data_IF_370463784587
#
_entry.id   IF_370463784587
#
_cell.length_a   1.000
_cell.length_b   1.000
_cell.length_c   1.000
_cell.angle_alpha   90.00
_cell.angle_beta   90.00
_cell.angle_gamma   90.00
#
_symmetry.space_group_name_H-M   'P 1'
#
loop_
_entity.id
_entity.type
_entity.pdbx_description
1 polymer ?
#
# COMPACT_ATOMS: atom_id res chain seq x y z
N UNK A 1 14.27 2.35 -28.64
CA UNK A 1 15.22 3.11 -27.70
C UNK A 1 15.51 2.09 -26.68
N UNK A 2 16.65 1.50 -26.35
CA UNK A 2 17.60 0.73 -25.59
C UNK A 2 17.98 0.99 -24.31
N UNK A 3 17.63 0.72 -23.12
CA UNK A 3 18.03 0.69 -21.48
C UNK A 3 19.24 0.59 -21.96
N UNK A 4 19.90 1.35 -20.95
CA UNK A 4 21.61 1.55 -20.86
C UNK A 4 22.22 0.36 -20.38
N UNK A 5 23.17 -0.50 -21.33
CA UNK A 5 23.99 -2.06 -20.51
C UNK A 5 24.29 -1.79 -19.31
N UNK A 6 24.90 -0.95 -18.92
CA UNK A 6 25.65 -1.16 -17.55
C UNK A 6 24.35 -0.36 -16.53
N UNK A 7 23.37 -0.28 -17.01
CA UNK A 7 22.31 0.43 -15.77
C UNK A 7 21.62 -0.66 -15.89
N UNK A 8 21.27 -2.02 -17.07
CA UNK A 8 20.70 -3.60 -16.43
C UNK A 8 21.44 -4.10 -15.67
N UNK A 9 23.02 -4.04 -15.89
CA UNK A 9 24.05 -4.59 -14.92
C UNK A 9 24.05 -4.44 -13.99
N UNK A 10 23.77 -3.22 -13.19
CA UNK A 10 23.90 -3.04 -11.65
C UNK A 10 22.79 -2.55 -11.01
N UNK A 11 21.54 -2.60 -12.00
CA UNK A 11 20.21 -2.32 -11.40
C UNK A 11 19.41 -3.44 -10.30
N UNK A 12 20.09 -4.93 -10.14
CA UNK A 12 19.44 -5.81 -9.72
C UNK A 12 20.40 -6.83 -8.88
N UNK A 13 21.56 -5.66 -8.68
CA UNK A 13 22.24 -6.04 -7.56
C UNK A 13 22.54 -5.65 -5.95
N UNK A 14 22.25 -6.56 -5.21
CA UNK A 14 22.07 -6.04 -3.87
C UNK A 14 22.26 -4.60 -3.56
N UNK A 15 23.78 -3.52 -3.72
CA UNK A 15 23.96 -2.38 -3.81
C UNK A 15 23.52 -1.56 -4.71
N UNK A 16 22.38 -1.72 -5.34
CA UNK A 16 21.69 -1.02 -6.48
C UNK A 16 20.60 -0.33 -6.31
N UNK A 17 19.31 -0.74 -7.01
CA UNK A 17 17.88 -0.10 -6.77
C UNK A 17 17.72 -0.74 -5.02
N UNK A 18 17.52 -2.49 -4.99
CA UNK A 18 17.15 -2.84 -3.59
C UNK A 18 17.62 -1.66 -2.30
N UNK A 19 19.15 -1.74 -1.99
CA UNK A 19 19.66 -0.53 -1.25
C UNK A 19 18.74 0.68 -1.15
N UNK A 20 18.89 1.62 -2.82
CA UNK A 20 18.55 2.84 -2.33
C UNK A 20 16.85 3.42 -1.88
N UNK A 21 16.36 2.03 -3.18
CA UNK A 21 14.98 2.11 -2.81
C UNK A 21 13.90 2.58 -1.73
N UNK A 22 13.96 1.31 -0.67
CA UNK A 22 13.72 1.63 0.12
C UNK A 22 13.45 2.81 0.95
N UNK A 23 14.81 3.48 0.70
CA UNK A 23 15.26 4.79 2.12
C UNK A 23 14.57 6.06 0.90
N UNK A 24 14.28 6.14 -0.14
CA UNK A 24 13.87 6.79 -1.05
C UNK A 24 12.22 6.65 -0.69
N UNK A 25 11.15 5.49 -1.19
CA UNK A 25 9.69 5.50 -1.12
C UNK A 25 9.53 5.45 0.68
N UNK A 26 10.06 5.31 1.36
CA UNK A 26 9.55 5.19 3.06
C UNK A 26 8.91 6.34 3.13
N UNK A 27 10.03 7.33 2.96
CA UNK A 27 9.31 8.78 3.47
C UNK A 27 8.50 9.23 2.76
N UNK A 28 8.45 9.32 1.49
CA UNK A 28 6.85 9.26 0.78
C UNK A 28 5.77 8.82 1.23
N UNK A 29 6.13 7.68 1.64
CA UNK A 29 4.73 6.80 1.83
C UNK A 29 4.35 6.93 3.73
N UNK A 30 5.49 7.92 4.34
CA UNK A 30 5.58 8.32 5.59
C UNK A 30 4.53 8.99 5.84
N UNK A 31 4.28 10.54 4.22
CA UNK A 31 3.53 11.69 4.42
C UNK A 31 2.07 11.08 4.04
N UNK A 32 1.78 9.48 3.31
CA UNK A 32 0.42 9.01 2.58
C UNK A 32 0.02 8.03 3.95
N UNK A 33 0.52 7.99 5.08
CA UNK A 33 0.11 6.97 5.75
C UNK A 33 -0.26 7.75 6.70
N UNK A 34 -1.80 7.32 7.20
CA UNK A 34 -2.71 8.02 8.05
C UNK A 34 -3.38 7.44 9.43
N UNK A 35 -2.72 8.28 10.67
CA UNK A 35 -3.07 8.08 11.49
C UNK A 35 -4.11 8.62 12.09
N UNK A 36 -5.51 8.17 13.14
CA UNK A 36 -6.08 8.54 13.94
C UNK A 36 -6.17 8.49 15.27
N UNK A 37 -6.51 8.93 16.14
CA UNK A 37 -6.82 9.20 17.44
C UNK A 37 -7.95 8.58 17.85
N UNK A 38 -8.07 7.89 18.73
CA UNK A 38 -9.04 7.03 19.28
C UNK A 38 -8.85 7.05 20.70
N UNK A 39 -9.81 7.14 21.67
CA UNK A 39 -9.85 7.34 23.23
C UNK A 39 -9.23 5.97 23.78
N UNK A 40 -8.87 4.97 23.24
CA UNK A 40 -7.90 3.63 23.21
C UNK A 40 -6.32 4.30 22.81
N UNK A 41 -6.17 5.22 22.14
CA UNK A 41 -4.24 5.19 21.74
C UNK A 41 -4.69 5.70 19.89
N UNK A 42 -3.56 5.81 19.56
CA UNK A 42 -3.17 6.21 17.85
C UNK A 42 -3.71 4.39 17.13
N UNK A 43 -4.50 4.82 15.97
CA UNK A 43 -4.49 3.79 14.98
C UNK A 43 -4.43 3.28 13.94
N UNK A 44 -3.76 3.19 13.09
CA UNK A 44 -3.70 3.26 11.97
C UNK A 44 -4.56 3.03 10.79
N UNK A 45 -5.00 4.23 9.62
CA UNK A 45 -5.86 4.54 9.01
C UNK A 45 -5.45 3.78 7.38
N UNK A 46 -4.79 3.80 7.30
CA UNK A 46 -3.91 3.27 6.33
C UNK A 46 -2.30 2.86 6.67
N UNK A 47 -1.54 1.71 6.04
CA UNK A 47 -0.42 1.52 6.17
C UNK A 47 0.37 0.64 5.20
N UNK A 48 1.44 1.46 4.25
CA UNK A 48 1.54 1.20 3.03
C UNK A 48 3.41 0.94 3.27
N UNK A 49 4.16 0.78 4.05
CA UNK A 49 5.75 0.22 4.22
C UNK A 49 5.48 -1.54 4.22
N UNK A 50 4.44 -1.87 4.92
CA UNK A 50 4.22 -3.60 4.73
C UNK A 50 4.23 -4.21 3.02
N UNK A 51 3.56 -2.92 2.42
CA UNK A 51 3.48 -3.58 1.19
C UNK A 51 4.67 -3.12 0.03
N UNK A 52 4.97 -2.48 0.74
CA UNK A 52 6.34 -1.98 -0.10
C UNK A 52 7.60 -2.85 0.10
N UNK A 53 7.80 -3.58 1.18
CA UNK A 53 8.69 -4.08 1.70
C UNK A 53 8.67 -5.95 1.12
N UNK A 54 7.40 -6.19 1.17
CA UNK A 54 6.97 -7.33 0.46
C UNK A 54 7.13 -7.04 -0.89
N UNK A 55 7.02 -5.90 -1.44
CA UNK A 55 7.24 -5.55 -3.29
C UNK A 55 8.57 -5.58 -3.66
N UNK A 56 8.87 -5.23 -2.68
CA UNK A 56 10.76 -5.37 -2.66
C UNK A 56 11.17 -6.39 -2.92
N UNK A 57 10.94 -7.77 -2.08
CA UNK A 57 11.28 -8.67 -1.94
C UNK A 57 10.93 -9.41 -3.20
N UNK A 58 9.27 -9.62 -3.84
CA UNK A 58 8.82 -9.88 -4.99
C UNK A 58 9.84 -9.93 -6.12
N UNK A 59 10.54 -8.63 -6.31
CA UNK A 59 11.44 -8.23 -7.71
C UNK A 59 12.96 -8.58 -7.04
N UNK A 60 13.65 -8.13 -6.15
CA UNK A 60 15.09 -8.57 -5.45
C UNK A 60 15.37 -9.52 -4.89
N UNK A 61 14.54 -10.35 -4.71
CA UNK A 61 14.35 -11.08 -3.36
C UNK A 61 15.61 -10.77 -2.15
N UNK A 62 16.12 -11.88 -1.62
CA UNK A 62 17.44 -11.88 -0.49
C UNK A 62 17.80 -10.65 -0.72
N UNK A 63 18.31 -9.74 -2.22
CA UNK A 63 19.34 -8.49 -2.27
C UNK A 63 18.69 -7.34 -1.59
N UNK A 64 17.14 -7.05 -1.85
CA UNK A 64 16.12 -6.33 -0.82
C UNK A 64 16.34 -5.95 0.43
N UNK A 65 17.31 -7.52 1.30
CA UNK A 65 17.11 -7.19 3.17
C UNK A 65 17.63 -6.08 3.85
N UNK A 66 19.02 -6.02 2.88
CA UNK A 66 19.87 -4.49 3.35
C UNK A 66 19.31 -3.73 3.24
N UNK A 67 18.45 -3.31 2.00
CA UNK A 67 18.19 -2.01 1.87
C UNK A 67 17.17 -1.77 2.51
N UNK A 68 16.03 -2.78 3.33
CA UNK A 68 14.97 -2.70 3.88
C UNK A 68 15.45 -2.07 4.87
N UNK A 69 16.67 -3.26 5.81
CA UNK A 69 16.97 -2.95 7.04
C UNK A 69 17.85 -1.19 7.34
N UNK A 70 18.55 -0.76 6.14
CA UNK A 70 18.72 0.44 6.66
C UNK A 70 17.69 1.52 5.96
N UNK A 71 17.34 1.17 5.43
CA UNK A 71 15.66 2.59 5.13
C UNK A 71 14.69 2.38 6.42
N UNK A 72 14.55 1.37 7.16
CA UNK A 72 14.07 1.63 8.32
C UNK A 72 15.02 2.33 9.61
N UNK A 73 16.34 1.62 9.79
CA UNK A 73 16.98 2.48 10.44
C UNK A 73 17.55 3.97 10.44
N UNK A 74 17.53 4.41 9.12
CA UNK A 74 17.81 5.61 8.48
C UNK A 74 16.89 6.60 9.18
N UNK A 75 15.30 6.00 9.31
CA UNK A 75 14.28 6.95 9.19
C UNK A 75 13.59 6.78 10.64
N UNK A 76 13.48 5.80 11.56
CA UNK A 76 13.27 5.23 12.84
C UNK A 76 14.16 5.05 13.87
N UNK A 77 15.09 5.34 13.57
CA UNK A 77 16.63 5.29 14.82
C UNK A 77 16.66 6.63 14.82
N UNK A 78 16.31 7.68 14.53
CA UNK A 78 16.38 9.34 15.68
C UNK A 78 15.56 9.39 16.35
N UNK A 79 13.76 8.36 16.00
CA UNK A 79 12.38 8.50 16.97
C UNK A 79 12.76 7.75 17.75
N UNK A 80 13.67 6.36 17.50
CA UNK A 80 12.92 5.02 18.60
C UNK A 80 14.30 4.84 19.28
N UNK A 81 15.15 5.24 19.18
CA UNK A 81 16.69 4.64 19.44
C UNK A 81 17.17 3.41 18.59
N UNK A 82 18.17 2.66 19.95
CA UNK A 82 18.87 1.96 18.70
C UNK A 82 17.77 0.39 18.87
N UNK A 83 17.41 -0.11 20.12
CA UNK A 83 16.60 -1.16 20.25
C UNK A 83 15.91 -1.62 20.03
N UNK A 84 14.57 -0.20 20.33
CA UNK A 84 13.30 -0.27 19.50
C UNK A 84 13.36 -0.38 18.05
N UNK A 85 14.09 0.41 17.75
CA UNK A 85 14.60 0.20 15.94
C UNK A 85 14.89 -0.93 15.40
N UNK A 86 15.85 -1.52 16.34
CA UNK A 86 16.55 -3.11 15.65
C UNK A 86 15.11 -4.15 16.02
N UNK A 87 14.80 -3.87 17.18
CA UNK A 87 13.11 -4.79 17.33
C UNK A 87 12.33 -4.30 16.28
N UNK A 88 11.71 -3.38 15.92
CA UNK A 88 10.98 -2.83 14.48
C UNK A 88 11.41 -3.45 13.66
N UNK A 89 12.50 -3.60 12.97
CA UNK A 89 13.69 -3.88 11.70
C UNK A 89 13.63 -5.58 11.78
N UNK A 90 13.72 -5.79 12.83
CA UNK A 90 13.71 -7.67 13.08
C UNK A 90 12.45 -8.18 12.44
N UNK A 91 11.17 -7.68 13.28
CA UNK A 91 9.79 -7.65 13.21
C UNK A 91 9.32 -8.07 11.46
N UNK A 92 9.70 -6.64 10.60
CA UNK A 92 9.39 -6.31 9.33
C UNK A 92 10.25 -7.51 8.65
N UNK A 93 11.79 -7.77 9.11
CA UNK A 93 12.09 -8.77 8.12
C UNK A 93 11.92 -10.38 8.18
N UNK A 94 11.57 -10.43 9.41
CA UNK A 94 10.94 -11.72 9.93
C UNK A 94 9.54 -12.25 8.89
N UNK A 95 8.50 -11.33 8.72
CA UNK A 95 7.23 -10.97 8.04
C UNK A 95 7.64 -11.60 6.86
N UNK A 96 8.60 -10.13 6.35
CA UNK A 96 8.81 -10.72 4.85
C UNK A 96 9.14 -11.78 4.34
N UNK A 97 10.63 -12.20 5.17
CA UNK A 97 10.78 -13.67 4.81
C UNK A 97 9.91 -14.52 4.61
N UNK A 98 9.14 -14.45 5.64
CA UNK A 98 8.27 -15.91 5.92
C UNK A 98 6.67 -15.98 4.59
N UNK A 99 6.40 -14.41 4.31
CA UNK A 99 5.53 -14.35 3.38
C UNK A 99 5.85 -14.61 1.99
N UNK A 100 7.65 -13.76 1.35
CA UNK A 100 7.80 -14.10 0.31
C UNK A 100 8.69 -15.90 0.23
N UNK A 101 8.97 -16.36 1.25
CA UNK A 101 9.50 -17.53 1.03
C UNK A 101 7.95 -18.79 1.12
N UNK A 102 6.89 -18.32 1.79
CA UNK A 102 5.40 -19.06 1.81
C UNK A 102 5.49 -18.73 0.23
N UNK A 103 5.37 -17.70 -0.17
CA UNK A 103 4.69 -17.73 -1.71
C UNK A 103 5.58 -17.85 -2.78
N UNK A 104 6.66 -18.65 -2.49
CA UNK A 104 7.85 -19.04 -3.61
C UNK A 104 7.49 -20.62 -3.22
N UNK A 105 7.49 -20.98 -2.27
CA UNK A 105 7.16 -22.53 -2.03
C UNK A 105 5.46 -22.27 -2.39
N UNK A 106 4.87 -22.09 -2.33
CA UNK A 106 3.15 -22.49 -3.40
C UNK A 106 3.50 -22.09 -4.71
N UNK A 107 4.25 -21.70 -5.39
CA UNK A 107 4.50 -20.84 -6.29
C UNK A 107 5.30 -21.28 -7.46
N UNK A 108 6.30 -22.05 -7.40
CA UNK A 108 7.83 -22.55 -7.30
C UNK A 108 8.01 -22.43 -8.91
N UNK A 109 7.53 -22.29 -10.43
CA UNK A 109 7.33 -22.03 -11.69
C UNK A 109 6.82 -20.88 -11.98
N UNK A 110 5.89 -20.29 -11.14
CA UNK A 110 5.51 -18.74 -11.88
C UNK A 110 5.67 -17.92 -10.90
N UNK A 111 6.35 -17.79 -10.02
CA UNK A 111 6.72 -16.78 -8.89
C UNK A 111 6.92 -15.38 -9.54
N UNK A 112 7.82 -15.21 -10.52
CA UNK A 112 7.75 -14.04 -11.42
C UNK A 112 6.69 -13.74 -12.06
N UNK A 113 5.66 -13.80 -12.08
CA UNK A 113 4.27 -13.59 -13.67
C UNK A 113 4.01 -12.37 -12.97
N UNK A 114 3.61 -11.45 -14.04
CA UNK A 114 3.02 -10.10 -13.62
C UNK A 114 1.73 -10.12 -12.50
N UNK A 115 1.54 -8.95 -11.85
CA UNK A 115 1.10 -9.05 -10.29
C UNK A 115 -0.78 -9.33 -10.78
N UNK A 116 -0.97 -9.21 -12.38
CA UNK A 116 -2.46 -9.14 -12.69
C UNK A 116 -2.70 -10.62 -13.44
N UNK A 117 -1.89 -11.59 -12.90
CA UNK A 117 -2.41 -12.93 -13.42
C UNK A 117 -3.13 -13.42 -12.55
N UNK A 118 -4.70 -13.87 -13.24
CA UNK A 118 -6.05 -14.14 -12.15
C UNK A 118 -5.38 -15.25 -11.66
N UNK A 119 -4.82 -16.59 -12.71
CA UNK A 119 -4.32 -18.19 -11.74
C UNK A 119 -3.64 -17.94 -10.18
N UNK A 120 -3.53 -17.07 -9.85
CA UNK A 120 -2.25 -16.66 -8.95
C UNK A 120 -3.10 -16.27 -7.47
N UNK A 121 -4.55 -15.31 -7.63
CA UNK A 121 -4.88 -14.71 -7.10
C UNK A 121 -5.10 -15.24 -5.91
N UNK A 122 -5.72 -16.13 -5.38
CA UNK A 122 -5.81 -16.97 -4.10
C UNK A 122 -4.85 -17.02 -3.10
N UNK A 123 -3.02 -16.98 -4.09
CA UNK A 123 -2.07 -17.59 -3.29
C UNK A 123 -1.16 -15.71 -3.20
N UNK A 124 -1.71 -15.13 -4.01
CA UNK A 124 -1.33 -13.71 -3.60
C UNK A 124 -2.25 -13.09 -2.61
N UNK A 125 -3.25 -12.99 -2.44
CA UNK A 125 -4.70 -12.43 -1.28
C UNK A 125 -4.10 -12.96 -0.12
N UNK A 126 -3.45 -14.30 -0.36
CA UNK A 126 -2.91 -15.28 1.46
C UNK A 126 -1.90 -14.67 1.78
N UNK A 127 -0.26 -15.01 0.62
CA UNK A 127 0.60 -14.05 1.34
C UNK A 127 0.92 -12.88 1.34
N UNK A 128 0.58 -12.59 0.40
CA UNK A 128 0.77 -10.73 0.15
C UNK A 128 -0.51 -9.98 1.00
N UNK A 129 -1.11 -10.46 1.30
CA UNK A 129 -2.22 -9.30 2.24
C UNK A 129 -2.37 -9.95 3.34
N UNK A 130 -3.12 -11.11 3.69
CA UNK A 130 -4.00 -11.43 4.55
C UNK A 130 -2.87 -12.07 6.25
N UNK A 131 -1.80 -13.23 5.35
CA UNK A 131 -0.92 -13.22 6.15
C UNK A 131 0.44 -12.75 6.69
N UNK A 132 0.61 -11.09 6.13
CA UNK A 132 1.65 -10.59 6.23
C UNK A 132 1.05 -9.55 7.01
N UNK A 133 -0.16 -9.19 7.36
CA UNK A 133 -1.07 -8.50 8.03
C UNK A 133 -1.44 -9.01 9.63
N UNK A 134 -2.03 -10.32 9.59
CA UNK A 134 -2.00 -10.93 10.87
C UNK A 134 -0.64 -11.27 11.59
N UNK A 135 0.49 -11.74 10.78
CA UNK A 135 1.62 -11.95 11.77
C UNK A 135 2.23 -10.59 11.76
N UNK A 136 2.27 -9.21 10.65
CA UNK A 136 2.53 -8.23 11.52
C UNK A 136 2.03 -7.48 12.88
N UNK A 137 0.46 -7.85 13.16
CA UNK A 137 -0.09 -7.60 14.79
C UNK A 137 -0.04 -8.55 15.35
N UNK A 138 0.51 -9.55 15.34
CA UNK A 138 0.88 -10.76 16.39
C UNK A 138 2.13 -10.27 16.91
N UNK A 139 2.59 -10.13 15.83
CA UNK A 139 4.57 -10.07 16.24
C UNK A 139 4.77 -8.60 17.03
N UNK A 140 3.88 -7.44 16.52
CA UNK A 140 3.38 -6.06 16.78
C UNK A 140 3.04 -6.59 18.70
N UNK A 141 2.42 -7.45 18.80
CA UNK A 141 1.62 -7.45 20.24
C UNK A 141 2.78 -7.94 20.90
N UNK A 142 2.92 -9.17 20.45
CA UNK A 142 4.11 -9.86 21.33
C UNK A 142 4.87 -8.89 21.94
N UNK A 143 6.15 -8.06 21.05
CA UNK A 143 7.20 -6.93 20.56
C UNK A 143 6.51 -6.08 22.27
N UNK A 144 5.27 -5.76 22.01
CA UNK A 144 4.50 -4.62 23.24
C UNK A 144 4.56 -5.40 24.17
N UNK A 145 4.43 -6.56 24.13
CA UNK A 145 4.10 -7.11 25.52
C UNK A 145 5.30 -7.70 26.37
N UNK A 146 6.50 -7.90 25.58
CA UNK A 146 7.81 -7.92 25.67
C UNK A 146 8.49 -6.89 26.15
N UNK A 147 7.89 -5.29 26.26
CA UNK A 147 8.21 -4.30 25.90
C UNK A 147 9.48 -3.53 25.41
N UNK A 148 9.92 -4.70 24.03
CA UNK A 148 10.50 -4.47 23.11
C UNK A 148 10.08 -3.10 22.06
N UNK A 149 9.09 -2.52 22.10
CA UNK A 149 8.20 -1.31 21.74
C UNK A 149 7.11 -0.76 22.15
N UNK A 150 8.12 -0.60 24.08
CA UNK A 150 7.66 0.56 24.86
C UNK A 150 6.87 2.24 24.28
N UNK A 151 7.19 2.47 22.84
CA UNK A 151 7.02 3.95 22.82
C UNK A 151 5.78 4.13 21.77
N UNK A 152 5.57 2.74 21.57
CA UNK A 152 4.09 2.25 20.50
C UNK A 152 3.32 1.59 21.09
N UNK A 153 2.80 1.23 22.36
CA UNK A 153 2.23 0.60 23.37
C UNK A 153 0.91 1.22 22.26
N UNK A 154 0.49 2.73 22.63
CA UNK A 154 -0.59 3.25 22.21
C UNK A 154 -1.15 2.87 20.83
N UNK A 155 -0.09 2.46 19.90
CA UNK A 155 -0.43 2.16 18.27
C UNK A 155 -1.43 0.38 18.36
N UNK A 156 -1.33 -0.44 19.16
CA UNK A 156 -2.25 -1.75 18.97
C UNK A 156 -2.15 -2.12 20.10
N UNK A 157 -2.17 -1.80 21.62
CA UNK A 157 -2.60 -1.65 22.92
C UNK A 157 -1.77 -3.19 23.12
N UNK A 158 -2.16 -4.22 24.35
CA UNK A 158 -1.26 -5.11 24.56
C UNK A 158 -2.47 -5.91 24.76
N UNK A 159 -3.78 -5.43 24.75
CA UNK A 159 -5.14 -6.43 24.23
C UNK A 159 -4.99 -6.84 22.98
N UNK A 160 -5.80 -8.49 22.84
CA UNK A 160 -5.17 -8.71 21.20
C UNK A 160 -7.42 -7.72 20.80
N UNK A 161 -7.89 -8.53 21.22
CA UNK A 161 -9.40 -8.43 20.72
C UNK A 161 -9.80 -6.35 21.00
N UNK A 162 -9.52 -5.62 20.85
CA UNK A 162 -9.43 -4.03 21.24
C UNK A 162 -10.09 -3.97 19.73
N UNK A 163 -11.00 -2.70 19.56
CA UNK A 163 -11.31 -2.26 18.63
C UNK A 163 -10.52 -1.09 17.63
N UNK A 164 -9.11 -0.84 18.31
CA UNK A 164 -8.06 -0.50 17.62
C UNK A 164 -7.31 -1.15 16.99
N UNK A 165 -7.28 -2.79 17.60
CA UNK A 165 -6.49 -3.64 16.92
C UNK A 165 -7.18 -4.00 15.60
N UNK A 166 -8.70 -3.91 15.68
CA UNK A 166 -9.50 -4.55 14.68
C UNK A 166 -9.36 -3.34 13.19
N UNK A 167 -9.40 -1.92 14.10
CA UNK A 167 -9.10 -1.00 13.09
C UNK A 167 -7.61 -1.32 12.47
N UNK A 168 -6.86 -1.68 12.93
CA UNK A 168 -4.73 -1.57 12.38
C UNK A 168 -4.92 -2.53 11.42
N UNK A 169 -6.07 -3.92 12.09
CA UNK A 169 -6.05 -5.39 10.78
C UNK A 169 -6.77 -5.19 9.65
N UNK A 170 -8.12 -3.78 10.20
CA UNK A 170 -8.35 -3.82 8.25
C UNK A 170 -7.54 -2.44 8.10
N UNK A 171 -6.71 -1.94 8.32
CA UNK A 171 -5.74 -0.72 7.59
C UNK A 171 -4.55 -1.43 6.79
N UNK A 172 -4.09 -2.69 7.55
CA UNK A 172 -2.93 -3.62 7.11
C UNK A 172 -3.30 -3.94 5.53
N UNK A 173 -4.83 -4.79 5.91
CA UNK A 173 -5.34 -5.91 5.13
C UNK A 173 -5.57 -4.78 3.86
N UNK A 174 -6.40 -3.51 3.78
CA UNK A 174 -6.55 -2.36 2.40
C UNK A 174 -5.26 -2.08 1.99
N UNK A 175 -4.48 -1.51 3.27
CA UNK A 175 -3.02 -1.40 2.98
C UNK A 175 -1.80 -2.35 2.03
N UNK A 176 -2.21 -3.47 2.27
CA UNK A 176 -1.74 -4.47 1.42
C UNK A 176 -2.44 -4.70 0.20
N UNK A 177 -3.62 -5.00 0.17
CA UNK A 177 -4.79 -5.15 -1.07
C UNK A 177 -4.35 -4.16 -2.05
N UNK A 178 -3.94 -2.77 -1.58
CA UNK A 178 -3.80 -2.04 -2.69
C UNK A 178 -2.53 -1.42 -2.59
N UNK A 179 -1.74 -1.07 -1.49
CA UNK A 179 -0.07 -0.67 -1.63
C UNK A 179 0.69 -2.28 -2.74
N UNK A 180 0.22 -3.21 -2.63
CA UNK A 180 1.39 -4.14 -3.08
C UNK A 180 1.28 -3.78 -4.74
N UNK A 181 -0.19 -4.10 -5.11
CA UNK A 181 -0.12 -3.67 -7.02
C UNK A 181 0.56 -2.22 -7.44
N UNK A 182 0.27 -1.24 -5.93
CA UNK A 182 1.42 0.00 -6.60
C UNK A 182 2.22 -0.10 -6.61
N UNK A 183 3.04 -0.38 -5.52
CA UNK A 183 4.69 -0.50 -5.13
C UNK A 183 5.29 -1.35 -6.02
N UNK A 184 4.37 -2.54 -6.29
CA UNK A 184 4.88 -3.07 -7.74
C UNK A 184 5.23 -2.94 -8.72
N UNK A 185 3.96 -1.39 -9.57
CA UNK A 185 4.12 -0.69 -10.74
C UNK A 185 4.95 -0.21 -10.36
N UNK A 186 5.21 1.11 -8.81
CA UNK A 186 6.24 2.03 -9.44
C UNK A 186 7.66 1.03 -9.60
N UNK A 187 8.08 0.04 -8.44
CA UNK A 187 9.35 -0.50 -8.46
C UNK A 187 9.38 -0.99 -10.06
N UNK A 188 8.70 -1.42 -10.51
CA UNK A 188 8.58 -2.02 -12.02
C UNK A 188 9.17 -0.91 -12.87
N UNK A 189 8.39 0.37 -12.59
CA UNK A 189 8.13 1.52 -13.63
C UNK A 189 9.96 1.78 -13.40
N UNK A 190 10.17 2.17 -12.22
CA UNK A 190 11.73 2.73 -11.79
C UNK A 190 13.22 1.75 -12.15
N UNK A 191 12.40 0.27 -12.12
CA UNK A 191 13.28 -0.82 -12.92
C UNK A 191 13.64 -0.75 -14.63
N UNK A 192 12.36 -0.44 -15.21
CA UNK A 192 12.44 -0.45 -16.78
C UNK A 192 11.47 0.81 -16.86
N UNK A 193 11.65 1.89 -17.07
CA UNK A 193 10.72 2.86 -17.44
C UNK A 193 10.20 2.78 -18.82
N UNK A 194 10.48 1.45 -19.75
CA UNK A 194 9.68 1.51 -21.20
C UNK A 194 8.64 0.46 -20.64
N UNK A 195 8.55 0.00 -20.06
CA UNK A 195 7.37 -0.74 -19.37
C UNK A 195 6.33 0.03 -19.29
N UNK A 196 6.23 1.28 -19.23
CA UNK A 196 5.02 2.32 -19.29
C UNK A 196 4.44 2.20 -20.68
N UNK A 197 5.03 2.24 -21.60
CA UNK A 197 4.84 2.04 -22.87
C UNK A 197 4.03 0.39 -23.11
N UNK A 198 4.33 -0.46 -22.90
CA UNK A 198 3.97 -1.54 -22.75
C UNK A 198 2.44 -1.97 -21.95
N UNK A 199 2.46 -0.97 -20.82
CA UNK A 199 1.27 -1.10 -19.95
C UNK A 199 0.51 -0.29 -20.54
N UNK A 200 0.26 0.93 -21.01
CA UNK A 200 -0.08 1.65 -21.96
C UNK A 200 -0.73 0.96 -22.84
N UNK A 201 -0.62 -0.03 -23.57
CA UNK A 201 -1.05 -0.61 -25.12
C UNK A 201 -2.11 -1.62 -23.83
N UNK A 202 -1.59 -2.21 -22.32
CA UNK A 202 -2.15 -2.86 -22.38
C UNK A 202 -3.66 -2.33 -21.49
N UNK A 203 -3.02 -0.77 -21.23
CA UNK A 203 -4.60 -0.08 -20.62
C UNK A 203 -5.49 -0.30 -21.89
N UNK A 204 -5.03 0.35 -23.10
CA UNK A 204 -5.90 0.41 -24.28
C UNK A 204 -6.48 -0.90 -24.56
N UNK A 205 -6.21 -1.94 -24.32
CA UNK A 205 -6.49 -3.39 -24.85
C UNK A 205 -7.06 -3.43 -23.86
N UNK A 206 -7.76 -3.10 -22.93
CA UNK A 206 -8.64 -3.72 -21.68
C UNK A 206 -10.26 -2.76 -21.46
N UNK A 207 -9.98 -1.18 -22.66
CA UNK A 207 -10.89 -0.05 -22.56
C UNK A 207 -12.13 -0.79 -23.70
N UNK A 208 -13.15 -0.58 -23.17
CA UNK A 208 -14.30 -1.05 -24.14
C UNK A 208 -13.87 -0.24 -25.38
N UNK A 209 -13.75 -0.77 -26.62
CA UNK A 209 -14.31 -0.43 -27.87
C UNK A 209 -15.31 0.56 -27.92
N UNK A 210 -16.23 0.70 -27.55
CA UNK A 210 -17.37 1.43 -27.49
C UNK A 210 -17.43 3.04 -26.93
N UNK A 211 -16.33 2.58 -25.73
CA UNK A 211 -16.00 4.04 -25.42
C UNK A 211 -15.43 5.04 -26.05
N UNK A 212 -16.65 6.64 -25.75
CA UNK A 212 -16.20 7.64 -26.20
C UNK A 212 -15.15 8.15 -25.38
N UNK A 213 -14.59 9.15 -25.80
CA UNK A 213 -13.40 10.19 -25.59
C UNK A 213 -13.79 11.18 -24.49
N UNK A 214 -15.25 11.39 -24.70
CA UNK A 214 -16.28 12.45 -23.91
C UNK A 214 -16.89 11.70 -22.63
N UNK A 215 -17.32 9.85 -22.97
CA UNK A 215 -17.59 9.41 -21.83
C UNK A 215 -16.34 8.92 -20.57
N UNK A 216 -15.24 8.94 -21.35
CA UNK A 216 -14.33 9.03 -20.17
C UNK A 216 -13.88 9.79 -19.73
N UNK A 217 -13.63 11.75 -20.35
CA UNK A 217 -13.61 12.49 -19.39
C UNK A 217 -15.02 13.06 -18.64
N UNK A 218 -16.03 12.61 -19.16
CA UNK A 218 -16.86 13.20 -18.18
C UNK A 218 -16.89 12.38 -16.85
N UNK A 219 -16.49 10.63 -17.03
CA UNK A 219 -16.29 9.85 -15.97
C UNK A 219 -15.29 10.52 -14.84
N UNK A 220 -14.29 10.91 -15.61
CA UNK A 220 -13.11 11.00 -14.89
C UNK A 220 -13.43 12.82 -13.97
N UNK A 221 -14.12 13.30 -14.43
CA UNK A 221 -14.74 14.65 -13.85
C UNK A 221 -15.51 14.56 -13.21
N UNK A 222 -16.77 13.67 -12.94
CA UNK A 222 -17.37 13.20 -11.75
C UNK A 222 -16.37 12.34 -10.69
N UNK A 223 -15.60 11.52 -10.99
CA UNK A 223 -14.37 10.90 -9.96
C UNK A 223 -13.84 12.24 -9.64
N UNK A 224 -13.61 13.04 -10.05
CA UNK A 224 -12.95 14.25 -9.59
C UNK A 224 -13.85 15.31 -8.53
N UNK A 225 -14.95 15.98 -8.95
CA UNK A 225 -15.87 16.22 -8.15
C UNK A 225 -16.19 15.38 -6.82
N UNK A 226 -16.34 13.84 -6.85
CA UNK A 226 -16.30 13.48 -5.91
C UNK A 226 -15.27 13.56 -5.03
N UNK A 227 -14.12 13.15 -5.19
CA UNK A 227 -12.62 13.73 -4.27
C UNK A 227 -13.01 14.84 -3.86
N UNK A 228 -13.30 16.06 -4.91
CA UNK A 228 -13.23 17.40 -4.76
C UNK A 228 -14.27 17.28 -2.98
N UNK A 229 -15.29 17.24 -3.46
CA UNK A 229 -16.56 17.74 -2.04
C UNK A 229 -16.17 16.59 -1.01
N UNK A 230 -15.23 14.95 -0.96
CA UNK A 230 -14.78 14.74 0.20
C UNK A 230 -13.48 15.36 0.91
N UNK A 231 -12.54 16.11 0.15
CA UNK A 231 -11.79 16.83 0.92
C UNK A 231 -12.18 18.14 1.18
N UNK A 232 -13.43 18.47 0.71
CA UNK A 232 -13.60 19.94 1.53
C UNK A 232 -14.32 19.55 2.83
N UNK A 233 -13.75 20.91 3.92
CA UNK A 233 -14.59 20.38 5.55
C UNK A 233 -15.69 20.50 5.60
N UNK A 234 -15.76 19.80 6.41
CA UNK A 234 -17.52 20.09 7.10
C UNK A 234 -17.79 21.53 7.22
N UNK A 235 -18.90 22.36 7.07
CA UNK A 235 -20.02 23.54 7.42
C UNK A 235 -20.87 23.01 7.81
N UNK A 236 -21.77 24.27 8.50
CA UNK A 236 -22.84 24.43 9.15
C UNK A 236 -24.11 24.37 7.64
N UNK A 237 -23.02 24.42 6.31
CA UNK A 237 -24.01 24.33 5.10
C UNK A 237 -23.52 23.15 4.38
N UNK A 238 -22.92 22.42 5.09
CA UNK A 238 -21.95 21.17 4.09
C UNK A 238 -23.78 20.28 3.87
N UNK A 239 -24.11 19.90 2.57
CA UNK A 239 -24.61 19.29 2.00
C UNK A 239 -24.33 17.37 2.60
N UNK A 240 -25.55 16.45 2.03
CA UNK A 240 -25.51 15.29 2.58
C UNK A 240 -24.09 14.77 1.40
N UNK A 241 -24.05 15.18 0.04
CA UNK A 241 -22.58 15.22 -0.55
C UNK A 241 -21.29 15.11 -0.29
N UNK A 242 -21.44 16.02 0.89
CA UNK A 242 -19.92 16.32 1.89
C UNK A 242 -19.71 15.73 3.01
N UNK A 243 -20.18 14.25 3.44
CA UNK A 243 -20.13 13.72 4.38
C UNK A 243 -19.90 11.96 3.98
N UNK A 244 -19.65 11.33 4.48
CA UNK A 244 -19.79 9.99 4.39
C UNK A 244 -20.22 9.42 3.07
N UNK A 245 -21.71 9.78 2.93
CA UNK A 245 -22.52 9.27 1.44
C UNK A 245 -21.70 9.15 0.66
N UNK A 246 -20.84 9.78 0.52
CA UNK A 246 -19.87 10.47 -1.23
C UNK A 246 -19.09 9.15 -1.22
N UNK A 247 -18.41 8.17 -0.32
CA UNK A 247 -17.78 7.40 -0.45
C UNK A 247 -18.77 5.83 -0.79
N UNK A 248 -19.73 5.89 -0.15
CA UNK A 248 -20.49 5.03 -1.12
C UNK A 248 -21.21 5.25 -2.57
N UNK A 249 -21.18 6.38 -2.93
CA UNK A 249 -21.15 7.02 -4.41
C UNK A 249 -20.26 6.51 -5.23
N UNK A 250 -19.10 6.89 -4.46
CA UNK A 250 -17.59 5.84 -5.04
C UNK A 250 -17.72 5.12 -5.64
N UNK A 251 -17.92 4.29 -5.01
CA UNK A 251 -18.05 2.44 -5.48
C UNK A 251 -18.67 2.14 -6.56
N UNK A 252 -20.12 2.61 -6.85
CA UNK A 252 -20.54 2.39 -7.78
C UNK A 252 -19.90 2.84 -9.11
N UNK A 253 -19.39 4.37 -8.97
CA UNK A 253 -18.63 5.03 -10.12
C UNK A 253 -17.14 4.41 -10.24
N UNK A 254 -16.69 3.90 -9.49
CA UNK A 254 -15.18 3.11 -9.46
C UNK A 254 -15.62 1.35 -10.39
N UNK A 255 -16.98 0.97 -9.51
CA UNK A 255 -17.05 -0.61 -10.75
C UNK A 255 -17.78 0.07 -11.71
N UNK A 256 -18.25 0.88 -12.05
CA UNK A 256 -18.79 1.24 -13.50
C UNK A 256 -17.59 1.29 -14.23
N UNK A 257 -16.45 2.20 -13.56
CA UNK A 257 -15.43 2.33 -14.50
C UNK A 257 -14.41 1.11 -14.99
N UNK A 258 -14.31 0.35 -13.96
CA UNK A 258 -14.21 -0.74 -13.96
C UNK A 258 -14.62 -2.03 -15.11
N UNK A 259 -15.84 -1.80 -15.33
CA UNK A 259 -16.53 -2.33 -16.27
C UNK A 259 -16.28 -2.35 -17.88
N UNK A 260 -15.88 -0.59 -17.87
CA UNK A 260 -15.51 -0.01 -18.99
C UNK A 260 -14.46 0.39 -19.79
N UNK A 261 -13.49 0.61 -18.44
CA UNK A 261 -11.93 0.98 -18.83
C UNK A 261 -11.06 -0.09 -18.22
N UNK A 262 -11.08 -1.05 -17.54
CA UNK A 262 -10.69 -2.97 -17.32
C UNK A 262 -10.04 -2.32 -15.77
N UNK A 263 -10.00 -3.22 -15.16
CA UNK A 263 -9.18 -3.58 -14.06
C UNK A 263 -8.07 -2.72 -13.67
N UNK A 264 -7.33 -3.36 -14.85
CA UNK A 264 -6.02 -1.89 -14.42
C UNK A 264 -5.24 -0.34 -14.26
N UNK A 265 -6.49 0.06 -14.89
CA UNK A 265 -6.44 1.34 -15.25
C UNK A 265 -6.85 1.70 -13.49
N UNK A 266 -8.14 1.15 -13.24
CA UNK A 266 -9.17 1.00 -11.96
C UNK A 266 -8.63 0.86 -10.69
N UNK A 267 -7.59 0.09 -10.93
CA UNK A 267 -6.86 -0.84 -9.46
C UNK A 267 -5.91 0.48 -9.27
N UNK A 268 -5.35 0.80 -10.37
CA UNK A 268 -4.19 2.14 -10.26
C UNK A 268 -4.75 3.43 -9.65
N UNK A 269 -5.73 4.08 -10.39
CA UNK A 269 -6.85 5.31 -9.93
C UNK A 269 -7.82 4.71 -8.47
N UNK A 270 -8.26 3.84 -8.18
CA UNK A 270 -8.36 2.95 -6.88
C UNK A 270 -7.59 3.44 -5.71
N UNK A 271 -6.78 3.03 -5.86
CA UNK A 271 -5.66 3.09 -4.88
C UNK A 271 -5.24 4.81 -4.52
N UNK A 272 -4.95 5.69 -5.49
CA UNK A 272 -4.58 7.26 -5.41
C UNK A 272 -5.80 7.71 -4.82
N UNK A 273 -7.38 7.32 -5.24
CA UNK A 273 -8.95 7.96 -4.50
C UNK A 273 -8.85 7.68 -3.18
N UNK A 274 -8.31 6.09 -2.48
CA UNK A 274 -8.48 5.26 -1.45
C UNK A 274 -7.40 6.30 -0.41
N UNK A 275 -6.21 6.33 -1.33
CA UNK A 275 -5.04 7.50 -0.51
C UNK A 275 -5.70 8.98 0.03
N UNK A 276 -6.03 9.34 -1.18
CA UNK A 276 -6.28 10.95 -0.82
C UNK A 276 -7.74 10.79 0.22
N UNK A 277 -8.75 10.08 -0.13
CA UNK A 277 -9.57 9.98 0.74
C UNK A 277 -9.26 9.67 2.18
N UNK A 278 -8.90 8.52 2.68
CA UNK A 278 -8.28 8.37 3.99
C UNK A 278 -7.17 9.77 4.74
N UNK A 279 -6.84 9.96 3.88
CA UNK A 279 -5.81 11.43 3.90
C UNK A 279 -6.58 12.74 4.39
N UNK A 280 -7.92 12.85 3.88
CA UNK A 280 -8.93 13.51 4.41
C UNK A 280 -9.84 13.17 5.37
N UNK A 281 -9.42 11.92 5.93
CA UNK A 281 -10.57 11.53 6.49
C UNK A 281 -11.41 12.39 7.80
N UNK A 282 -10.86 13.72 7.85
CA UNK A 282 -10.91 14.11 9.24
C UNK A 282 -11.96 15.09 8.48
N UNK A 283 -11.95 15.55 7.15
CA UNK A 283 -12.88 16.84 6.61
C UNK A 283 -14.38 16.45 6.25
N UNK A 284 -14.34 14.74 6.31
CA UNK A 284 -16.32 14.06 6.66
C UNK A 284 -16.49 12.90 7.43
N UNK A 285 -15.67 12.66 8.57
CA UNK A 285 -16.03 12.37 9.70
C UNK A 285 -16.12 13.06 10.71
N UNK A 286 -17.40 13.46 11.30
CA UNK A 286 -17.43 14.47 12.19
C UNK A 286 -16.63 14.25 13.46
N UNK A 287 -15.92 15.14 14.22
CA UNK A 287 -15.00 14.79 15.34
C UNK A 287 -16.50 15.27 16.61
N UNK A 288 -16.66 14.07 16.95
CA UNK A 288 -17.86 14.19 18.22
C UNK A 288 -17.02 13.67 19.56
N UNK A 289 -17.24 14.99 19.92
CA UNK A 289 -16.73 14.66 21.72
C UNK A 289 -17.50 13.75 22.62
#
# INVERSE_FOLDING_TARGET
MKLNATYIKIRDKWWGLPLFLPSLILPIFAHINTFAHISSGEVFLFYLPLALMISMMMFFSWAALPGIALGIFVRKYAELGFYETLSLTANFIIIIILCWGGYRVFTPRRNNVSHGDTRLISQRIFWQIVFPATLFLILFQFAAFVGLLASRENLVGVMPFNLGTLINYQALLVGNLIGVPLCYFIIRVVRNPFYLRSYYSQLKQQVDVKVTKKEFALWLLALGALLLLLCMPLNEKSTIFSTNYTLSLLLPLMMWGAMRYGYKLISLLWAVVLMISIHSYQNYIPIYP
#
